data_IF_956386507396
#
_entry.id   IF_956386507396
#
_cell.length_a   1.000
_cell.length_b   1.000
_cell.length_c   1.000
_cell.angle_alpha   90.00
_cell.angle_beta   90.00
_cell.angle_gamma   90.00
#
_symmetry.space_group_name_H-M   'P 1'
#
loop_
_entity.id
_entity.type
_entity.pdbx_description
1 polymer ?
#
# COMPACT_ATOMS: atom_id res chain seq x y z
N UNK A 1 -1.55 4.84 15.70
CA UNK A 1 -0.30 5.78 15.03
C UNK A 1 -0.54 6.89 14.25
N UNK A 2 -1.80 6.25 12.84
CA UNK A 2 -1.83 7.24 11.86
C UNK A 2 -3.03 7.32 12.12
N UNK A 3 -4.23 6.60 11.92
CA UNK A 3 -5.60 6.62 11.45
C UNK A 3 -6.49 5.58 12.58
N UNK A 4 -5.88 5.63 13.59
CA UNK A 4 -6.42 4.82 14.69
C UNK A 4 -7.43 5.84 15.51
N UNK A 5 -8.46 5.16 16.63
CA UNK A 5 -9.04 5.96 16.99
C UNK A 5 -8.63 6.36 18.26
N UNK A 6 -6.41 6.43 18.57
CA UNK A 6 -5.95 6.85 19.59
C UNK A 6 -5.26 7.38 19.22
N UNK A 7 -4.53 8.29 19.99
CA UNK A 7 -2.91 8.56 19.41
C UNK A 7 -2.08 8.47 20.90
N UNK A 8 -0.67 8.22 20.63
CA UNK A 8 0.09 8.15 21.81
C UNK A 8 0.12 9.36 22.42
N UNK A 9 0.51 10.20 23.14
CA UNK A 9 1.27 11.06 24.01
C UNK A 9 2.61 10.80 24.55
N UNK A 10 3.27 11.98 23.77
CA UNK A 10 4.52 12.09 24.29
C UNK A 10 5.23 11.57 25.19
N UNK A 11 4.57 11.16 26.81
CA UNK A 11 5.16 10.38 27.41
C UNK A 11 5.10 8.82 27.22
N UNK A 12 4.81 8.60 26.02
CA UNK A 12 4.96 6.97 25.81
C UNK A 12 3.74 6.04 26.26
N UNK A 13 3.41 6.33 27.20
CA UNK A 13 2.23 5.70 28.22
C UNK A 13 0.73 6.20 27.61
N UNK A 14 0.56 7.28 27.83
CA UNK A 14 -0.64 7.92 27.68
C UNK A 14 -1.67 7.58 26.51
N UNK A 15 -3.06 7.25 26.23
CA UNK A 15 -3.19 8.04 25.15
C UNK A 15 -4.93 9.05 24.67
N UNK A 16 -4.85 9.74 24.10
CA UNK A 16 -5.84 10.75 23.69
C UNK A 16 -6.10 10.39 22.67
N UNK A 17 -7.93 10.67 22.65
CA UNK A 17 -8.69 10.27 21.43
C UNK A 17 -8.20 11.16 20.14
N UNK A 18 -8.19 10.12 19.06
CA UNK A 18 -8.12 11.23 17.70
C UNK A 18 -9.20 11.32 16.77
N UNK A 19 -9.68 12.68 16.52
CA UNK A 19 -10.66 13.04 16.23
C UNK A 19 -10.58 13.10 14.72
N UNK A 20 -9.76 12.24 14.34
CA UNK A 20 -9.42 12.53 12.87
C UNK A 20 -8.93 10.68 12.56
N UNK A 21 -9.42 9.87 13.12
CA UNK A 21 -9.16 8.46 12.95
C UNK A 21 -10.57 8.32 12.07
N UNK A 22 -10.27 7.16 11.35
CA UNK A 22 -11.07 6.81 10.08
C UNK A 22 -12.39 5.78 10.67
N UNK A 23 -12.26 5.61 11.44
CA UNK A 23 -13.27 4.70 12.52
C UNK A 23 -14.26 5.96 12.67
N UNK A 24 -14.04 6.77 12.56
CA UNK A 24 -15.05 8.00 12.74
C UNK A 24 -16.17 8.04 11.65
N UNK A 25 -15.61 7.39 10.50
CA UNK A 25 -16.35 7.17 9.42
C UNK A 25 -16.77 5.71 8.73
N UNK A 26 -16.55 4.89 9.70
CA UNK A 26 -16.03 3.46 9.17
C UNK A 26 -16.12 2.51 10.30
N UNK A 27 -16.60 1.32 10.06
CA UNK A 27 -16.00 -0.22 10.95
C UNK A 27 -14.57 0.05 10.45
N UNK A 28 -13.79 -0.24 11.21
CA UNK A 28 -12.53 -0.69 10.84
C UNK A 28 -11.69 -1.75 11.32
N UNK A 29 -10.97 -2.84 10.75
CA UNK A 29 -10.07 -3.37 11.30
C UNK A 29 -8.55 -3.22 11.40
N UNK A 30 -8.29 -3.53 11.64
CA UNK A 30 -6.43 -3.22 11.37
C UNK A 30 -5.95 -4.75 11.90
N UNK A 31 -5.40 -5.04 10.43
CA UNK A 31 -5.22 -6.55 10.80
C UNK A 31 -3.32 -6.63 10.56
N UNK A 32 -2.77 -7.10 11.46
CA UNK A 32 -1.45 -7.61 11.62
C UNK A 32 -1.39 -8.72 10.41
N UNK A 33 -0.43 -8.28 9.70
CA UNK A 33 -0.13 -9.09 8.18
C UNK A 33 1.15 -8.84 7.32
N UNK A 34 1.73 -9.87 6.97
CA UNK A 34 1.63 -11.48 7.07
C UNK A 34 1.62 -11.94 8.30
N UNK A 35 1.34 -13.19 8.65
CA UNK A 35 2.14 -13.96 9.48
C UNK A 35 2.95 -13.58 10.47
N UNK A 36 3.24 -13.34 11.41
CA UNK A 36 4.72 -12.87 11.85
C UNK A 36 4.38 -11.24 12.44
N UNK A 37 4.13 -10.76 11.68
CA UNK A 37 3.87 -9.07 11.71
C UNK A 37 3.42 -8.96 13.05
N UNK A 38 3.43 -7.80 13.81
CA UNK A 38 3.04 -7.49 14.51
C UNK A 38 2.74 -8.01 15.89
N UNK A 39 1.02 -8.45 16.42
CA UNK A 39 1.22 -9.67 17.19
C UNK A 39 0.98 -10.87 16.65
N UNK A 40 0.62 -10.91 15.07
CA UNK A 40 -0.11 -12.31 14.52
C UNK A 40 0.70 -13.46 14.50
N UNK A 41 0.57 -14.48 14.53
CA UNK A 41 1.49 -15.46 14.44
C UNK A 41 0.95 -16.96 13.58
N UNK A 42 1.91 -17.57 12.97
CA UNK A 42 1.15 -18.43 12.39
C UNK A 42 3.07 -18.81 11.50
N UNK A 43 2.48 -19.95 10.38
CA UNK A 43 3.66 -20.26 9.55
C UNK A 43 3.66 -19.15 8.43
N UNK A 44 4.90 -18.16 8.50
CA UNK A 44 5.84 -17.59 8.00
C UNK A 44 5.08 -18.09 6.26
N UNK A 45 4.95 -16.84 5.54
CA UNK A 45 4.79 -16.96 4.10
C UNK A 45 5.70 -16.52 3.15
N UNK A 46 6.14 -17.32 1.92
CA UNK A 46 7.24 -17.02 1.25
C UNK A 46 6.84 -16.31 -0.40
N UNK A 47 5.39 -16.18 -0.34
CA UNK A 47 4.56 -15.50 -1.70
C UNK A 47 3.94 -14.87 -1.24
N UNK A 48 3.59 -13.67 -2.18
CA UNK A 48 2.11 -12.71 -2.29
C UNK A 48 1.02 -13.81 -2.27
N UNK A 49 0.76 -14.94 -3.30
CA UNK A 49 0.19 -15.55 -3.56
C UNK A 49 -0.98 -16.63 -1.57
N UNK A 50 0.75 -16.87 -1.09
CA UNK A 50 -0.06 -17.44 -0.10
C UNK A 50 -0.06 -16.29 1.23
N UNK A 51 0.22 -15.46 0.76
CA UNK A 51 -0.59 -13.96 2.01
C UNK A 51 -1.96 -13.85 1.24
N UNK A 52 -1.89 -13.44 0.56
CA UNK A 52 -3.31 -13.51 -0.45
C UNK A 52 -4.14 -14.15 -0.05
N UNK A 53 -4.11 -15.82 -0.39
CA UNK A 53 -5.25 -16.92 0.65
C UNK A 53 -5.37 -16.82 1.84
N UNK A 54 -4.47 -16.42 2.89
CA UNK A 54 -4.10 -16.23 4.14
C UNK A 54 -5.29 -14.96 4.23
N UNK A 55 -5.05 -14.26 3.88
CA UNK A 55 -6.22 -12.86 3.89
C UNK A 55 -7.33 -13.21 3.42
N UNK A 56 -8.00 -13.81 2.47
CA UNK A 56 -9.03 -14.04 2.14
C UNK A 56 -9.62 -15.13 3.04
N UNK A 57 -9.31 -16.10 3.24
CA UNK A 57 -9.17 -17.33 3.94
C UNK A 57 -9.91 -16.88 5.99
N UNK A 58 -8.94 -15.86 5.86
CA UNK A 58 -9.53 -14.80 7.19
C UNK A 58 -10.57 -13.85 6.99
N UNK A 59 -10.83 -13.09 5.59
CA UNK A 59 -12.34 -12.73 5.77
C UNK A 59 -13.18 -13.42 5.59
N UNK A 60 -13.02 -14.73 4.76
CA UNK A 60 -14.39 -15.94 5.01
C UNK A 60 -14.90 -15.87 6.40
N UNK A 61 -13.52 -15.81 7.29
CA UNK A 61 -13.85 -16.19 8.63
C UNK A 61 -14.69 -15.45 9.13
N UNK A 62 -14.07 -14.13 8.93
CA UNK A 62 -14.64 -13.27 10.27
C UNK A 62 -15.89 -12.38 9.48
N UNK A 63 -16.67 -12.54 8.88
CA UNK A 63 -17.30 -12.45 7.77
C UNK A 63 -18.75 -13.40 8.39
N UNK A 64 -18.31 -14.86 8.29
CA UNK A 64 -19.29 -15.85 8.79
C UNK A 64 -19.46 -15.70 9.58
N UNK A 65 -18.79 -15.31 11.07
CA UNK A 65 -19.07 -15.12 12.50
C UNK A 65 -19.61 -13.47 12.50
N UNK A 66 -19.38 -12.72 11.32
CA UNK A 66 -19.58 -11.02 12.31
C UNK A 66 -20.21 -10.65 10.60
N UNK A 67 -21.95 -11.13 9.91
CA UNK A 67 -22.58 -11.68 8.68
C UNK A 67 -22.86 -9.72 8.62
N UNK A 68 -22.72 -9.29 9.52
CA UNK A 68 -23.15 -7.67 9.76
C UNK A 68 -22.43 -6.56 9.27
N UNK A 69 -20.94 -6.96 8.88
CA UNK A 69 -20.10 -6.08 8.70
C UNK A 69 -19.33 -6.34 7.05
N UNK A 70 -20.28 -7.34 6.38
CA UNK A 70 -20.42 -7.80 5.17
C UNK A 70 -21.07 -7.06 4.25
N UNK A 71 -20.45 -5.79 4.44
CA UNK A 71 -21.58 -4.47 3.86
C UNK A 71 -20.74 -3.14 3.55
N UNK A 72 -20.81 -2.99 1.92
CA UNK A 72 -19.74 -2.28 1.65
C UNK A 72 -18.56 -2.39 1.93
N UNK A 73 -17.68 -3.48 2.08
CA UNK A 73 -16.45 -3.31 2.67
C UNK A 73 -15.37 -3.06 1.68
N UNK A 74 -14.31 -2.19 1.77
CA UNK A 74 -13.46 -1.92 1.30
C UNK A 74 -12.53 -2.28 1.97
N UNK A 75 -11.04 -2.14 1.42
CA UNK A 75 -9.83 -2.50 1.46
C UNK A 75 -8.84 -1.50 1.23
N UNK A 76 -8.08 -1.31 2.37
CA UNK A 76 -7.04 -0.06 2.85
C UNK A 76 -5.83 0.01 2.76
N UNK A 77 -4.77 0.55 2.63
CA UNK A 77 -3.37 -0.02 2.71
C UNK A 77 -2.21 1.27 2.52
N UNK A 78 -0.87 0.71 2.58
CA UNK A 78 0.03 2.19 2.33
C UNK A 78 1.04 1.56 2.08
N UNK A 79 1.93 2.40 1.31
CA UNK A 79 3.34 1.23 0.83
C UNK A 79 3.34 0.24 0.59
N UNK A 80 4.11 -0.83 0.77
CA UNK A 80 3.98 -2.33 0.42
C UNK A 80 2.48 -3.04 0.09
N UNK A 81 2.04 -2.40 1.01
CA UNK A 81 0.26 -2.80 0.45
C UNK A 81 -0.10 -2.44 -0.92
N UNK A 82 0.55 -1.51 -1.78
CA UNK A 82 0.23 -1.60 -2.91
C UNK A 82 0.49 -2.88 -4.09
N UNK A 83 0.81 -3.90 -3.30
CA UNK A 83 1.40 -5.40 -3.77
C UNK A 83 -0.27 -5.88 -2.87
N UNK A 84 0.00 -6.13 -1.70
CA UNK A 84 -1.28 -6.65 -1.06
C UNK A 84 -2.35 -6.65 -1.74
N UNK A 85 -3.04 -5.40 -1.19
CA UNK A 85 -4.25 -5.06 -1.70
C UNK A 85 -5.18 -5.01 -3.29
N UNK A 86 -3.91 -4.59 -4.22
CA UNK A 86 -4.65 -5.43 -5.54
C UNK A 86 -4.52 -6.95 -6.04
N UNK A 87 -3.90 -8.20 -5.30
CA UNK A 87 -3.80 -9.42 -5.24
C UNK A 87 -4.96 -9.66 -4.62
N UNK A 88 -5.64 -9.14 -2.98
CA UNK A 88 -6.50 -9.56 -2.12
C UNK A 88 -7.92 -8.68 -3.44
N UNK A 89 -7.62 -7.93 -3.83
CA UNK A 89 -8.99 -7.13 -4.43
C UNK A 89 -9.65 -8.51 -5.79
N UNK A 90 -8.34 -8.42 -6.44
CA UNK A 90 -8.87 -9.45 -7.35
C UNK A 90 -9.07 -11.06 -7.24
N UNK A 91 -8.84 -11.82 -5.98
CA UNK A 91 -8.92 -12.99 -5.57
C UNK A 91 -10.37 -12.51 -4.82
N UNK A 92 -10.99 -11.44 -3.92
CA UNK A 92 -12.53 -11.75 -4.04
C UNK A 92 -12.91 -11.63 -5.21
N UNK A 93 -13.01 -10.53 -6.21
CA UNK A 93 -13.91 -10.85 -7.90
C UNK A 93 -14.04 -12.17 -8.07
N UNK A 94 -12.72 -13.10 -8.22
CA UNK A 94 -12.48 -13.89 -8.99
C UNK A 94 -13.19 -14.74 -8.01
N UNK A 95 -13.40 -14.92 -6.31
CA UNK A 95 -14.11 -15.75 -5.83
C UNK A 95 -15.72 -16.05 -6.10
N UNK A 96 -15.79 -14.25 -5.66
CA UNK A 96 -17.22 -14.13 -5.78
C UNK A 96 -17.93 -14.48 -7.32
N UNK A 97 -17.16 -14.25 -8.23
CA UNK A 97 -17.35 -14.67 -9.75
C UNK A 97 -17.83 -16.46 -9.63
N UNK A 98 -16.97 -17.21 -8.90
CA UNK A 98 -16.81 -18.30 -9.27
C UNK A 98 -18.15 -18.87 -8.26
N UNK A 99 -18.71 -18.11 -7.53
CA UNK A 99 -19.72 -18.98 -6.52
C UNK A 99 -21.07 -18.59 -7.49
N UNK A 100 -20.86 -17.26 -8.21
CA UNK A 100 -22.19 -16.94 -8.89
C UNK A 100 -22.43 -17.86 -10.00
N UNK A 101 -21.42 -18.65 -10.30
CA UNK A 101 -21.66 -19.45 -11.69
C UNK A 101 -21.66 -21.19 -11.20
N UNK A 102 -21.96 -20.80 -9.70
CA UNK A 102 -22.33 -22.81 -9.23
C UNK A 102 -21.05 -23.61 -9.48
N UNK A 103 -20.30 -22.77 -9.10
CA UNK A 103 -18.64 -23.57 -9.34
C UNK A 103 -18.42 -24.28 -7.68
N UNK A 104 -17.83 -25.37 -7.80
CA UNK A 104 -17.81 -25.94 -6.64
C UNK A 104 -16.55 -24.83 -5.91
N UNK A 105 -16.31 -24.87 -4.53
CA UNK A 105 -15.01 -24.83 -3.93
C UNK A 105 -13.97 -25.59 -4.02
N UNK A 106 -12.76 -24.55 -4.27
CA UNK A 106 -11.65 -26.22 -4.39
C UNK A 106 -10.95 -25.80 -2.81
N UNK A 107 -11.61 -25.24 -1.95
CA UNK A 107 -11.00 -25.60 -0.34
C UNK A 107 -11.84 -26.18 0.35
N UNK A 108 -12.57 -27.45 0.07
CA UNK A 108 -13.84 -27.70 0.80
C UNK A 108 -12.73 -29.01 1.84
N UNK A 109 -12.56 -28.19 3.02
CA UNK A 109 -11.83 -28.89 4.45
C UNK A 109 -13.66 -29.03 4.92
N UNK A 110 -13.83 -30.52 5.45
CA UNK A 110 -15.42 -30.28 6.04
C UNK A 110 -15.02 -30.05 7.64
N UNK A 111 -14.28 -28.52 7.76
CA UNK A 111 -14.42 -28.37 9.04
C UNK A 111 -13.89 -26.65 8.59
N UNK A 112 -14.32 -26.17 7.71
CA UNK A 112 -14.69 -24.59 7.11
C UNK A 112 -16.11 -24.41 6.84
N UNK A 113 -16.47 -23.34 7.24
CA UNK A 113 -17.63 -22.68 6.89
C UNK A 113 -17.79 -22.41 5.61
N UNK A 114 -19.19 -22.31 5.05
CA UNK A 114 -18.96 -22.43 3.35
C UNK A 114 -18.73 -20.81 3.07
N UNK A 115 -18.35 -20.95 2.14
CA UNK A 115 -17.98 -19.61 1.82
C UNK A 115 -18.90 -18.64 0.88
N UNK A 116 -18.82 -17.66 1.50
CA UNK A 116 -19.63 -16.83 1.09
C UNK A 116 -19.56 -15.44 0.36
N UNK A 117 -20.38 -14.88 -0.39
CA UNK A 117 -19.74 -13.68 -1.28
C UNK A 117 -19.65 -12.40 -0.25
N UNK A 118 -18.31 -11.82 -0.38
CA UNK A 118 -17.87 -10.56 -0.36
C UNK A 118 -18.40 -9.82 -0.72
N UNK A 119 -19.01 -8.76 -0.38
CA UNK A 119 -19.44 -6.93 -0.70
C UNK A 119 -18.66 -6.37 -1.11
N UNK A 120 -17.27 -6.69 -1.63
CA UNK A 120 -16.46 -5.61 -1.63
C UNK A 120 -17.26 -4.25 -3.19
N UNK A 121 -16.29 -3.00 -2.43
CA UNK A 121 -17.03 -2.08 -3.29
C UNK A 121 -16.10 -1.36 -3.52
N UNK A 122 -14.61 -1.17 -3.15
CA UNK A 122 -13.20 -0.43 -2.63
C UNK A 122 -12.04 -0.58 -2.54
N UNK A 123 -11.28 -0.05 -2.90
CA UNK A 123 -9.72 -0.08 -2.66
C UNK A 123 -9.09 1.02 -2.52
N UNK A 124 -8.18 1.44 -1.31
CA UNK A 124 -7.45 2.68 -1.17
C UNK A 124 -5.89 2.27 -0.96
N UNK A 125 -5.32 2.79 -1.82
CA UNK A 125 -4.04 2.61 -2.00
C UNK A 125 -3.10 3.82 -1.90
N UNK A 126 -2.57 3.92 -0.44
CA UNK A 126 -1.92 5.40 -0.15
C UNK A 126 -0.17 5.43 -0.42
N UNK A 127 0.38 5.68 -1.29
CA UNK A 127 1.70 5.96 -1.20
C UNK A 127 2.49 4.50 -1.68
N UNK A 128 1.88 4.21 -2.68
CA UNK A 128 1.99 2.34 -2.67
C UNK A 128 3.05 2.28 -3.86
N UNK A 129 3.59 0.80 -3.24
CA UNK A 129 4.53 0.51 -4.23
C UNK A 129 3.75 -0.56 -5.01
N UNK A 130 3.06 -0.48 -6.00
CA UNK A 130 2.85 -1.35 -7.36
C UNK A 130 2.91 -1.52 -8.47
N UNK A 131 3.66 -0.66 -9.11
CA UNK A 131 4.84 -0.80 -10.20
C UNK A 131 6.34 -0.34 -10.01
N UNK A 132 6.64 -0.82 -9.14
CA UNK A 132 8.53 -0.45 -9.01
C UNK A 132 9.31 -0.73 -10.07
N UNK A 133 9.10 -1.41 -11.00
CA UNK A 133 10.14 -1.47 -12.05
C UNK A 133 10.11 -0.46 -12.68
N UNK A 134 9.12 0.57 -12.91
CA UNK A 134 9.10 1.63 -13.86
C UNK A 134 9.14 2.99 -12.81
N UNK A 135 9.64 3.04 -11.44
CA UNK A 135 9.82 3.99 -10.47
C UNK A 135 10.71 4.84 -11.03
N UNK A 136 12.29 4.57 -11.53
CA UNK A 136 13.59 5.28 -11.20
C UNK A 136 13.74 6.33 -11.94
N UNK A 137 12.97 6.70 -13.37
CA UNK A 137 13.02 8.47 -14.04
C UNK A 137 12.35 8.91 -12.74
N UNK A 138 11.63 8.78 -12.21
CA UNK A 138 10.53 9.76 -11.30
C UNK A 138 11.26 9.74 -9.71
N UNK A 139 11.99 8.66 -9.57
CA UNK A 139 12.95 8.92 -8.47
C UNK A 139 14.00 10.09 -8.43
N UNK A 140 14.70 10.17 -9.58
CA UNK A 140 15.41 11.48 -9.79
C UNK A 140 14.68 12.31 -9.86
N UNK A 141 13.69 13.04 -10.81
CA UNK A 141 12.95 14.12 -10.79
C UNK A 141 12.50 14.48 -8.98
N UNK A 142 11.68 13.07 -8.45
CA UNK A 142 11.27 13.50 -7.00
C UNK A 142 12.35 14.09 -6.31
N UNK A 143 13.82 13.79 -6.32
CA UNK A 143 15.25 13.97 -5.72
C UNK A 143 15.10 15.25 -5.83
N UNK A 144 15.15 16.07 -6.90
CA UNK A 144 15.50 17.13 -7.94
C UNK A 144 14.53 18.44 -7.68
N UNK A 145 13.61 18.06 -7.78
CA UNK A 145 11.99 18.92 -7.16
C UNK A 145 12.08 19.16 -6.32
N UNK A 146 12.42 18.03 -5.09
CA UNK A 146 12.23 18.67 -3.65
C UNK A 146 13.82 19.18 -3.11
N UNK A 147 14.63 19.37 -3.91
CA UNK A 147 15.65 20.35 -3.47
C UNK A 147 16.65 19.04 -2.86
N UNK A 148 16.75 17.65 -3.18
CA UNK A 148 17.15 16.60 -2.12
C UNK A 148 18.33 16.38 -2.37
N UNK A 149 18.90 16.32 -3.65
CA UNK A 149 20.23 16.40 -4.59
C UNK A 149 20.22 17.73 -5.61
N UNK A 150 21.59 17.50 -5.90
CA UNK A 150 22.02 18.77 -6.88
C UNK A 150 22.29 18.29 -8.00
N UNK A 151 22.19 19.37 -8.74
CA UNK A 151 22.15 18.87 -10.82
C UNK A 151 23.20 17.93 -10.90
N UNK A 152 24.51 17.54 -10.24
CA UNK A 152 25.19 16.86 -10.74
C UNK A 152 24.67 15.43 -10.37
N UNK A 153 24.34 15.31 -8.61
CA UNK A 153 23.97 14.23 -8.67
C UNK A 153 22.47 13.81 -8.93
N UNK A 154 21.52 14.43 -9.53
CA UNK A 154 20.46 14.56 -10.41
C UNK A 154 20.85 13.65 -11.69
N UNK A 155 21.99 14.51 -12.34
CA UNK A 155 22.56 14.08 -14.04
C UNK A 155 23.13 12.23 -14.00
N UNK A 156 23.50 12.20 -12.77
CA UNK A 156 23.98 10.68 -12.17
C UNK A 156 22.55 9.96 -11.89
N UNK A 157 21.82 9.93 -11.28
CA UNK A 157 20.90 9.37 -11.11
C UNK A 157 20.09 9.12 -12.66
N UNK A 158 20.37 9.89 -13.51
CA UNK A 158 19.31 9.84 -15.10
C UNK A 158 20.25 9.03 -15.65
N UNK A 159 21.36 8.88 -15.45
CA UNK A 159 22.52 8.47 -16.62
C UNK A 159 22.09 7.14 -16.04
N UNK A 160 21.70 6.28 -14.71
CA UNK A 160 21.27 5.51 -14.45
C UNK A 160 20.01 4.74 -14.55
N UNK A 161 18.90 5.50 -15.22
CA UNK A 161 17.30 4.86 -15.39
C UNK A 161 17.67 4.01 -16.43
N UNK A 162 17.79 3.55 -17.61
CA UNK A 162 17.83 2.83 -18.40
C UNK A 162 18.13 1.73 -18.15
N UNK A 163 19.09 1.49 -17.28
CA UNK A 163 20.20 0.68 -16.91
C UNK A 163 19.22 -0.40 -15.40
N UNK A 164 18.79 0.68 -14.77
CA UNK A 164 18.42 0.15 -14.08
C UNK A 164 16.96 -0.68 -13.94
N UNK A 165 16.25 0.36 -15.10
CA UNK A 165 14.53 -0.56 -15.64
C UNK A 165 14.84 -1.37 -15.86
N UNK A 166 15.81 -1.54 -17.29
CA UNK A 166 15.73 -2.98 -17.80
C UNK A 166 16.19 -4.34 -16.73
N UNK A 167 17.26 -4.10 -15.91
CA UNK A 167 17.47 -4.50 -14.68
C UNK A 167 16.14 -4.98 -13.79
N UNK A 168 15.50 -4.46 -13.85
CA UNK A 168 14.29 -4.18 -13.36
C UNK A 168 13.26 -5.45 -13.87
N UNK A 169 13.03 -5.05 -14.90
CA UNK A 169 11.99 -5.46 -15.92
C UNK A 169 12.64 -6.41 -15.94
N UNK A 170 13.61 -7.48 -16.16
CA UNK A 170 14.21 -8.26 -16.55
C UNK A 170 14.34 -9.45 -15.41
N UNK A 171 14.06 -8.84 -14.08
CA UNK A 171 13.83 -9.35 -13.12
C UNK A 171 12.30 -9.60 -12.80
N UNK A 172 11.89 -9.11 -12.93
CA UNK A 172 9.87 -9.23 -13.44
C UNK A 172 9.81 -10.47 -14.17
N UNK A 173 10.38 -10.67 -15.17
CA UNK A 173 9.83 -11.39 -15.99
C UNK A 173 10.63 -12.80 -15.56
N UNK A 174 11.88 -12.91 -15.05
CA UNK A 174 12.15 -14.05 -14.36
C UNK A 174 11.13 -14.42 -13.27
N UNK A 175 11.21 -13.80 -12.19
CA UNK A 175 10.09 -13.82 -11.25
C UNK A 175 8.52 -14.22 -11.46
N UNK A 176 8.35 -14.16 -12.78
CA UNK A 176 7.41 -14.36 -13.32
C UNK A 176 7.22 -15.97 -13.73
N UNK A 177 8.35 -16.43 -14.14
CA UNK A 177 8.88 -17.87 -14.48
C UNK A 177 9.10 -18.66 -13.69
N UNK A 178 9.06 -18.23 -12.22
CA UNK A 178 9.53 -19.10 -11.52
C UNK A 178 8.28 -20.22 -10.63
N UNK A 179 8.86 -21.29 -10.87
CA UNK A 179 8.39 -22.26 -10.05
C UNK A 179 7.64 -22.24 -8.39
N UNK A 180 9.04 -21.55 -7.53
CA UNK A 180 9.01 -21.49 -6.55
C UNK A 180 9.16 -19.98 -6.40
N UNK A 181 8.85 -19.49 -5.05
CA UNK A 181 9.24 -18.01 -4.67
C UNK A 181 10.64 -18.15 -4.59
N UNK A 182 11.06 -16.76 -4.91
CA UNK A 182 12.59 -16.67 -4.28
C UNK A 182 13.03 -16.49 -3.22
N UNK A 183 13.65 -16.44 -2.29
CA UNK A 183 14.32 -16.39 -0.91
C UNK A 183 15.80 -15.65 -1.68
N UNK A 184 16.46 -15.15 -0.62
CA UNK A 184 17.95 -14.62 0.04
C UNK A 184 18.86 -15.95 -1.20
N UNK A 185 18.64 -16.49 -0.86
CA UNK A 185 19.58 -18.14 -1.50
C UNK A 185 19.07 -18.08 -2.63
N UNK A 186 18.12 -17.67 -2.92
CA UNK A 186 17.62 -18.50 -4.27
C UNK A 186 17.34 -17.14 -5.16
N UNK A 187 17.81 -16.10 -4.79
CA UNK A 187 17.07 -14.91 -5.53
C UNK A 187 18.04 -15.02 -6.71
N UNK A 188 17.20 -14.67 -7.76
CA UNK A 188 18.29 -14.33 -9.62
C UNK A 188 19.13 -13.64 -9.57
N UNK A 189 20.67 -13.48 -10.01
CA UNK A 189 21.41 -12.64 -10.04
C UNK A 189 20.83 -11.65 -10.63
N UNK A 190 20.25 -11.49 -11.74
CA UNK A 190 19.93 -10.63 -12.27
C UNK A 190 18.68 -9.71 -10.91
N UNK A 191 17.97 -10.26 -10.31
CA UNK A 191 17.42 -9.34 -8.98
C UNK A 191 17.75 -9.19 -8.09
N UNK A 192 19.21 -9.20 -8.10
CA UNK A 192 20.30 -8.62 -6.75
C UNK A 192 20.63 -7.48 -7.72
N UNK A 193 21.01 -7.93 -8.37
CA UNK A 193 21.82 -6.36 -9.55
C UNK A 193 20.75 -5.26 -9.46
N UNK A 194 19.20 -5.56 -9.74
CA UNK A 194 18.62 -4.80 -10.21
C UNK A 194 18.32 -3.92 -8.71
N UNK A 195 17.70 -4.46 -7.79
CA UNK A 195 18.13 -4.16 -5.83
C UNK A 195 19.25 -3.06 -5.76
N UNK A 196 20.70 -3.55 -5.98
CA UNK A 196 21.51 -3.04 -5.83
C UNK A 196 21.99 -1.95 -6.50
N UNK A 197 21.65 -1.93 -7.84
CA UNK A 197 21.33 -0.81 -8.93
C UNK A 197 20.04 0.62 -8.06
N UNK A 198 18.99 -0.05 -8.03
CA UNK A 198 18.20 0.66 -7.19
C UNK A 198 18.58 1.79 -5.85
N UNK A 199 19.16 0.86 -5.17
CA UNK A 199 19.37 1.50 -3.53
C UNK A 199 20.48 2.63 -3.66
N UNK A 200 21.33 2.22 -4.62
CA UNK A 200 22.59 2.90 -5.21
C UNK A 200 22.47 3.96 -5.99
N UNK A 201 21.80 4.16 -6.87
CA UNK A 201 21.54 5.13 -8.11
C UNK A 201 20.08 6.10 -7.00
N UNK A 202 19.06 5.45 -6.39
CA UNK A 202 18.25 6.12 -6.30
C UNK A 202 18.09 6.74 -5.01
N UNK A 203 17.86 5.36 -3.81
CA UNK A 203 17.89 5.97 -3.08
C UNK A 203 19.12 6.45 -1.94
N UNK A 204 19.85 5.64 -2.16
CA UNK A 204 21.22 6.18 -1.37
C UNK A 204 21.94 7.69 -1.51
N UNK A 205 21.46 8.46 -2.72
CA UNK A 205 22.00 9.58 -3.03
C UNK A 205 21.21 10.68 -2.45
N UNK A 206 19.98 10.03 -2.31
CA UNK A 206 18.87 10.89 -1.15
C UNK A 206 19.25 11.25 0.43
N UNK A 207 19.41 9.39 0.91
CA UNK A 207 20.09 9.45 2.55
C UNK A 207 21.11 9.88 2.47
N UNK A 208 22.18 10.11 1.52
CA UNK A 208 23.62 10.32 1.86
C UNK A 208 23.40 12.45 2.36
N UNK A 209 22.28 12.82 1.75
CA UNK A 209 21.97 14.22 2.51
C UNK A 209 21.83 14.33 3.71
N UNK A 210 21.53 13.26 4.45
CA UNK A 210 20.84 13.40 5.94
C UNK A 210 19.35 13.07 5.83
N UNK A 211 18.38 13.51 4.72
CA UNK A 211 17.08 13.82 4.56
C UNK A 211 16.47 11.80 4.80
N UNK A 212 15.29 12.12 5.49
CA UNK A 212 14.70 10.97 5.49
C UNK A 212 13.39 10.70 3.95
N UNK A 213 13.92 9.25 3.30
CA UNK A 213 13.56 9.16 2.31
C UNK A 213 11.71 8.64 2.08
N UNK A 214 11.41 8.67 3.40
CA UNK A 214 10.01 8.50 3.46
C UNK A 214 9.01 10.14 3.64
N UNK A 215 10.08 11.35 4.17
CA UNK A 215 9.52 12.61 4.36
C UNK A 215 10.60 13.05 4.06
N UNK A 216 10.98 14.39 2.70
CA UNK A 216 11.81 14.59 2.21
C UNK A 216 12.28 16.56 3.52
N UNK A 217 11.22 16.72 4.27
CA UNK A 217 11.37 17.59 5.10
C UNK A 217 11.90 17.30 6.25
N UNK A 218 12.36 16.13 6.89
CA UNK A 218 12.91 15.41 8.12
C UNK A 218 13.90 14.83 7.49
N UNK A 219 14.63 14.80 8.65
CA UNK A 219 16.02 14.24 8.59
C UNK A 219 16.26 12.72 9.37
N UNK A 220 17.20 11.98 8.84
CA UNK A 220 17.08 10.60 9.55
C UNK A 220 15.82 9.76 9.51
N UNK A 221 15.37 8.97 10.50
CA UNK A 221 14.39 8.20 10.16
C UNK A 221 13.42 8.21 10.77
N UNK A 222 12.19 7.70 10.74
CA UNK A 222 11.29 7.78 12.18
C UNK A 222 11.47 7.00 13.08
N UNK A 223 11.07 7.36 14.36
CA UNK A 223 10.97 6.96 15.48
C UNK A 223 10.30 6.25 16.41
N UNK A 224 10.48 5.12 16.28
CA UNK A 224 9.21 4.12 17.00
C UNK A 224 9.32 3.72 18.19
N UNK A 225 10.36 3.97 18.84
CA UNK A 225 10.44 3.76 20.02
C UNK A 225 9.42 3.82 21.48
N UNK A 226 8.47 4.91 21.49
CA UNK A 226 7.81 5.18 22.06
C UNK A 226 6.82 4.41 21.82
N UNK A 227 6.09 3.80 20.20
CA UNK A 227 5.18 2.56 19.97
C UNK A 227 6.08 1.10 20.23
N UNK A 228 7.19 0.81 20.50
CA UNK A 228 7.48 -0.40 20.90
C UNK A 228 7.33 -0.62 22.19
N UNK A 229 7.82 0.74 22.99
CA UNK A 229 7.63 0.63 24.80
C UNK A 229 6.22 0.08 24.95
N UNK A 230 5.60 1.22 24.31
CA UNK A 230 3.88 1.09 24.75
C UNK A 230 2.89 -0.39 24.45
N UNK A 231 3.34 -0.83 23.72
CA UNK A 231 2.56 -2.02 22.67
C UNK A 231 3.57 -3.34 23.44
N UNK A 232 4.65 -3.14 23.76
CA UNK A 232 5.34 -4.13 24.83
C UNK A 232 4.93 -4.07 26.16
N UNK A 233 4.59 -2.87 27.02
CA UNK A 233 4.10 -2.90 28.00
C UNK A 233 3.64 -4.14 28.47
N UNK A 234 3.39 -5.00 29.35
CA UNK A 234 2.84 -5.79 30.12
C UNK A 234 1.09 -5.49 30.03
N UNK A 235 0.47 -4.77 30.59
CA UNK A 235 -0.43 -4.13 30.70
C UNK A 235 -1.27 -4.19 29.51
N UNK A 236 -0.70 -3.54 28.75
CA UNK A 236 -1.09 -3.41 27.12
C UNK A 236 -1.65 -4.72 26.63
N UNK A 237 -0.27 -5.87 26.66
CA UNK A 237 -0.56 -6.67 26.48
C UNK A 237 -1.37 -7.84 26.28
N UNK A 238 -1.80 -7.40 27.62
CA UNK A 238 -2.65 -8.29 28.84
C UNK A 238 -3.78 -8.02 28.43
N UNK A 239 -4.29 -6.94 28.07
CA UNK A 239 -5.82 -6.20 27.52
C UNK A 239 -5.76 -6.25 26.35
N UNK A 240 -5.11 -6.76 25.32
CA UNK A 240 -4.92 -6.98 23.86
C UNK A 240 -4.94 -8.46 23.78
N UNK A 241 -4.59 -9.04 24.77
CA UNK A 241 -4.34 -11.21 24.46
C UNK A 241 -3.56 -11.19 23.70
N UNK A 242 -2.15 -10.13 23.98
CA UNK A 242 -0.72 -11.04 22.70
C UNK A 242 -0.08 -11.78 23.72
N UNK A 243 0.34 -12.43 22.73
CA UNK A 243 1.01 -13.58 23.57
C UNK A 243 2.89 -13.23 22.91
N UNK A 244 2.97 -12.43 22.09
CA UNK A 244 4.62 -12.12 21.85
C UNK A 244 4.59 -10.51 21.46
N UNK A 245 5.82 -10.35 21.70
CA UNK A 245 6.32 -8.97 21.94
C UNK A 245 6.22 -8.60 20.71
N UNK A 246 5.79 -7.36 20.46
CA UNK A 246 5.33 -6.13 18.98
C UNK A 246 6.47 -5.69 18.84
N UNK A 247 7.19 -6.08 17.40
CA UNK A 247 8.02 -4.91 16.79
C UNK A 247 7.64 -3.90 15.74
N UNK A 248 8.09 -3.17 15.23
CA UNK A 248 8.00 -2.30 14.17
C UNK A 248 8.11 -3.04 12.36
N UNK A 249 9.41 -3.63 12.72
CA UNK A 249 9.54 -4.39 11.17
C UNK A 249 9.85 -5.92 11.53
N UNK A 250 9.69 -6.74 10.99
CA UNK A 250 9.56 -8.09 10.95
C UNK A 250 11.08 -8.72 10.06
N UNK A 251 12.39 -8.40 10.08
CA UNK A 251 12.96 -8.82 8.71
C UNK A 251 12.96 -10.11 8.24
N UNK A 252 12.81 -11.09 8.86
CA UNK A 252 11.74 -12.33 8.45
C UNK A 252 11.19 -12.28 7.48
N UNK A 253 10.28 -11.88 8.20
CA UNK A 253 9.03 -11.49 6.99
C UNK A 253 9.37 -10.69 5.70
N UNK A 254 10.51 -9.94 5.74
CA UNK A 254 11.03 -9.04 5.11
C UNK A 254 11.50 -9.86 3.61
N UNK A 255 12.24 -10.40 4.59
CA UNK A 255 13.29 -11.14 3.73
C UNK A 255 12.93 -12.41 3.22
N UNK A 256 11.59 -12.76 3.38
CA UNK A 256 10.60 -14.30 3.01
C UNK A 256 9.79 -13.64 1.95
N UNK A 257 9.83 -12.45 1.83
CA UNK A 257 8.86 -11.73 0.48
C UNK A 257 9.51 -11.08 -0.47
N UNK A 258 10.30 -10.22 -0.10
CA UNK A 258 10.76 -9.04 -0.88
C UNK A 258 11.89 -9.95 -1.88
N UNK A 259 12.69 -10.71 -2.14
CA UNK A 259 12.94 -11.29 -3.21
C UNK A 259 12.03 -11.86 -4.02
N UNK A 260 11.05 -12.72 -3.69
CA UNK A 260 10.37 -13.10 -4.63
C UNK A 260 9.39 -11.57 -5.55
N UNK A 261 8.85 -10.84 -4.65
CA UNK A 261 7.90 -9.66 -5.01
C UNK A 261 8.48 -8.09 -5.42
N UNK A 262 9.44 -7.89 -4.82
CA UNK A 262 9.73 -6.12 -4.76
C UNK A 262 9.56 -5.70 -6.16
N UNK A 263 9.70 -6.69 -7.42
CA UNK A 263 9.81 -6.11 -8.49
C UNK A 263 8.72 -6.94 -9.47
N UNK A 264 7.66 -7.35 -8.94
CA UNK A 264 6.44 -7.94 -9.86
C UNK A 264 5.74 -6.53 -9.76
N UNK A 265 5.07 -6.55 -10.94
CA UNK A 265 4.39 -5.46 -11.41
C UNK A 265 2.65 -5.99 -10.84
N UNK A 266 1.94 -5.26 -10.05
CA UNK A 266 0.38 -5.23 -9.97
C UNK A 266 -0.32 -4.49 -10.78
N UNK A 267 -0.37 -4.10 -11.83
CA UNK A 267 -1.33 -3.05 -12.30
C UNK A 267 -2.16 -4.00 -13.67
N UNK A 268 -2.00 -5.24 -13.60
CA UNK A 268 -3.25 -5.99 -14.04
C UNK A 268 -4.53 -6.35 -12.62
N UNK A 269 -3.73 -6.69 -11.88
CA UNK A 269 -4.61 -6.90 -10.59
C UNK A 269 -5.94 -5.87 -10.03
N UNK A 270 -5.12 -4.03 -10.22
CA UNK A 270 -5.79 -3.04 -10.40
C UNK A 270 -6.95 -3.11 -11.27
N UNK A 271 -6.48 -3.57 -12.91
CA UNK A 271 -7.15 -3.11 -14.01
C UNK A 271 -8.37 -4.09 -14.02
N UNK A 272 -8.36 -5.33 -13.55
CA UNK A 272 -9.52 -6.40 -13.25
C UNK A 272 -10.58 -5.72 -12.17
N UNK A 273 -9.58 -4.73 -11.28
CA UNK A 273 -10.67 -4.41 -9.95
C UNK A 273 -11.68 -3.07 -10.95
N UNK A 274 -10.82 -2.28 -11.31
CA UNK A 274 -11.55 -1.49 -12.36
C UNK A 274 -12.29 -1.82 -13.18
N UNK A 275 -12.04 -2.65 -14.17
CA UNK A 275 -12.86 -3.56 -15.05
C UNK A 275 -14.31 -4.01 -14.41
N UNK A 276 -14.05 -4.81 -13.20
CA UNK A 276 -15.05 -4.89 -12.45
C UNK A 276 -16.29 -4.07 -11.81
N UNK A 277 -15.86 -2.46 -12.33
CA UNK A 277 -16.54 -1.55 -11.58
C UNK A 277 -16.27 -1.17 -10.12
N UNK A 278 -15.24 -1.69 -9.47
CA UNK A 278 -14.67 -1.39 -8.30
C UNK A 278 -14.32 -0.12 -8.44
N UNK A 279 -14.43 0.69 -7.10
CA UNK A 279 -14.22 2.29 -6.60
C UNK A 279 -12.38 1.75 -6.56
N UNK A 280 -11.81 2.37 -7.30
CA UNK A 280 -10.16 2.45 -7.13
C UNK A 280 -9.57 4.09 -6.20
N UNK A 281 -9.25 4.41 -4.84
CA UNK A 281 -8.04 5.40 -4.73
C UNK A 281 -7.29 4.97 -4.78
N UNK A 282 -5.89 5.84 -5.31
CA UNK A 282 -4.78 6.12 -4.85
C UNK A 282 -4.58 7.35 -4.44
N UNK A 283 -3.94 7.60 -3.28
CA UNK A 283 -3.31 8.72 -2.80
C UNK A 283 -1.65 8.86 -2.66
N UNK A 284 -0.88 10.22 -2.73
CA UNK A 284 0.37 10.10 -2.27
C UNK A 284 0.71 11.48 -1.98
N UNK A 285 1.23 11.62 -0.86
CA UNK A 285 1.69 12.43 -0.42
C UNK A 285 2.76 13.12 -1.37
N UNK A 286 3.12 14.35 -1.19
CA UNK A 286 4.36 15.14 -2.25
C UNK A 286 5.31 15.51 -1.64
N UNK A 287 5.91 14.98 -0.27
CA UNK A 287 7.12 14.86 0.11
C UNK A 287 8.04 13.22 0.44
N UNK A 288 7.13 11.91 0.20
CA UNK A 288 7.72 11.33 0.32
C UNK A 288 9.04 10.78 -1.31
N UNK A 289 9.76 10.43 -1.08
CA UNK A 289 10.77 10.42 -1.87
C UNK A 289 10.08 8.57 -2.59
N UNK A 290 10.53 7.52 -1.43
CA UNK A 290 10.13 6.05 -1.57
C UNK A 290 9.51 5.82 -2.46
N UNK A 291 8.09 6.01 -2.26
CA UNK A 291 6.63 5.74 -3.24
C UNK A 291 6.09 6.79 -3.00
N UNK A 292 6.77 8.00 -4.67
CA UNK A 292 6.61 9.78 -4.79
C UNK A 292 5.13 9.29 -5.52
N UNK A 293 4.65 10.85 -5.26
CA UNK A 293 3.52 11.02 -6.25
C UNK A 293 3.78 10.84 -7.14
N UNK A 294 4.69 11.21 -8.60
CA UNK A 294 4.92 10.79 -9.44
C UNK A 294 5.10 9.70 -10.11
N UNK A 295 5.89 8.92 -9.33
CA UNK A 295 5.57 6.94 -9.56
C UNK A 295 4.08 6.91 -9.85
N UNK A 296 3.42 7.37 -8.26
CA UNK A 296 2.13 6.80 -8.26
C UNK A 296 0.76 7.70 -9.42
N UNK A 297 1.24 8.62 -9.93
CA UNK A 297 0.41 9.18 -10.96
C UNK A 297 0.85 8.43 -12.46
N UNK A 298 2.31 8.02 -12.27
CA UNK A 298 2.35 7.31 -13.51
C UNK A 298 2.31 6.22 -13.71
N UNK A 299 2.16 5.14 -12.82
CA UNK A 299 1.84 4.13 -12.97
C UNK A 299 0.07 4.08 -13.40
N UNK A 300 -0.56 4.74 -12.37
CA UNK A 300 -2.04 4.76 -12.58
C UNK A 300 -2.64 4.97 -14.12
N UNK A 301 -1.49 6.25 -14.80
CA UNK A 301 -1.84 6.39 -16.14
C UNK A 301 -1.29 5.29 -17.10
N UNK A 302 -0.40 4.67 -16.94
CA UNK A 302 -0.03 3.13 -17.76
C UNK A 302 -1.33 1.73 -17.56
N UNK A 303 -2.46 2.08 -16.78
CA UNK A 303 -3.91 1.17 -16.44
C UNK A 303 -3.74 0.92 -17.76
N UNK A 304 -4.52 -0.14 -18.25
CA UNK A 304 -5.05 -0.65 -19.50
C UNK A 304 -6.61 -1.14 -18.35
N UNK A 305 -7.53 -0.39 -18.93
CA UNK A 305 -8.78 -0.64 -18.42
C UNK A 305 -9.95 0.16 -19.84
N UNK A 306 -10.91 0.01 -19.37
CA UNK A 306 -12.23 0.76 -19.91
C UNK A 306 -12.16 2.06 -20.31
N UNK A 307 -11.69 2.96 -19.02
CA UNK A 307 -11.64 4.10 -18.75
C UNK A 307 -10.61 4.58 -18.68
N UNK A 308 -9.15 4.24 -19.23
CA UNK A 308 -8.00 4.83 -19.11
C UNK A 308 -8.08 6.17 -20.22
N UNK A 309 -8.20 5.75 -20.94
CA UNK A 309 -8.37 6.67 -22.37
C UNK A 309 -9.01 8.20 -21.27
N UNK A 310 -10.15 8.23 -20.58
CA UNK A 310 -10.56 9.11 -20.15
C UNK A 310 -9.97 9.74 -18.96
N UNK A 311 -9.03 8.56 -18.13
CA UNK A 311 -8.35 8.85 -17.15
C UNK A 311 -7.11 9.96 -17.88
N UNK A 312 -6.45 9.36 -18.56
CA UNK A 312 -4.72 9.85 -19.04
C UNK A 312 -5.31 11.27 -19.89
N UNK A 313 -6.32 11.64 -20.14
CA UNK A 313 -6.33 12.96 -20.74
C UNK A 313 -7.43 14.06 -20.07
N UNK A 314 -7.57 13.78 -18.54
CA UNK A 314 -8.20 14.57 -17.78
C UNK A 314 -6.59 15.27 -16.77
N UNK A 315 -6.44 16.13 -16.39
CA UNK A 315 -5.42 17.28 -15.70
C UNK A 315 -5.56 16.76 -14.10
N UNK A 316 -4.53 17.03 -13.24
CA UNK A 316 -4.75 17.37 -12.13
C UNK A 316 -5.33 18.63 -11.76
N UNK A 317 -6.50 18.52 -10.75
CA UNK A 317 -7.30 20.18 -10.54
C UNK A 317 -7.24 19.87 -9.30
N UNK A 318 -7.57 21.01 -8.92
CA UNK A 318 -7.17 21.76 -7.55
C UNK A 318 -8.06 20.81 -6.56
N UNK A 319 -7.95 19.80 -5.76
CA UNK A 319 -8.55 19.24 -4.95
C UNK A 319 -9.17 20.08 -3.63
N UNK A 320 -10.15 20.78 -2.63
CA UNK A 320 -10.47 21.01 -1.47
C UNK A 320 -11.20 19.96 -0.78
N UNK A 321 -12.01 18.91 -0.98
CA UNK A 321 -12.51 17.99 -0.92
C UNK A 321 -13.31 18.59 -0.03
N UNK A 322 -14.28 20.07 0.20
CA UNK A 322 -15.34 21.00 1.16
C UNK A 322 -14.77 21.49 2.17
N UNK A 323 -13.23 21.78 2.32
CA UNK A 323 -12.40 22.31 3.23
C UNK A 323 -12.07 23.71 1.92
N UNK A 324 -11.72 24.51 3.16
CA UNK A 324 -11.47 25.96 3.19
C UNK A 324 -10.19 26.42 2.21
N UNK A 325 -9.31 25.40 2.62
CA UNK A 325 -7.68 24.83 2.16
C UNK A 325 -7.82 23.63 1.05
N UNK A 326 -6.94 24.02 0.38
CA UNK A 326 -6.68 22.57 -0.60
C UNK A 326 -6.10 21.63 -0.04
N UNK A 327 -6.70 20.28 -0.31
CA UNK A 327 -6.25 19.34 0.10
C UNK A 327 -4.69 18.96 -0.63
N UNK A 328 -5.31 18.82 -1.96
CA UNK A 328 -4.07 18.78 -2.95
C UNK A 328 -4.66 18.78 -4.49
N UNK A 329 -4.12 18.11 -4.91
CA UNK A 329 -4.09 17.56 -6.38
C UNK A 329 -5.12 16.57 -7.02
N UNK A 330 -6.17 16.25 -7.51
CA UNK A 330 -7.05 15.07 -8.05
C UNK A 330 -7.08 15.27 -9.33
N UNK A 331 -7.14 13.76 -9.77
CA UNK A 331 -7.61 12.99 -11.49
C UNK A 331 -8.58 12.16 -10.79
N UNK A 332 -9.55 11.95 -11.86
CA UNK A 332 -10.65 11.01 -11.38
C UNK A 332 -11.75 11.35 -12.89
N UNK A 333 -12.19 9.41 -12.56
CA UNK A 333 -13.02 9.11 -13.83
C UNK A 333 -14.20 8.63 -12.47
N UNK A 334 -14.94 7.57 -13.43
CA UNK A 334 -16.34 7.15 -12.74
C UNK A 334 -15.90 5.99 -11.55
N UNK A 335 -14.89 5.15 -11.53
CA UNK A 335 -14.19 4.62 -10.35
C UNK A 335 -12.86 4.61 -10.21
N UNK A 336 -11.93 5.80 -10.94
CA UNK A 336 -10.55 5.47 -10.49
C UNK A 336 -10.44 7.05 -10.04
N UNK A 337 -9.47 7.35 -9.17
CA UNK A 337 -9.32 8.61 -8.78
C UNK A 337 -7.67 8.97 -8.16
N UNK A 338 -7.09 9.47 -8.12
CA UNK A 338 -5.77 9.61 -7.99
C UNK A 338 -5.63 11.72 -7.26
N UNK A 339 -4.93 11.11 -6.32
CA UNK A 339 -5.08 12.30 -5.23
C UNK A 339 -3.33 12.58 -4.95
N UNK A 340 -2.97 13.53 -4.96
CA UNK A 340 -1.45 14.49 -4.87
C UNK A 340 -1.91 14.80 -3.41
N UNK A 341 -1.71 14.46 -2.50
CA UNK A 341 -1.65 15.01 -1.02
C UNK A 341 -0.31 16.03 -0.29
N UNK A 342 -1.18 17.27 -0.29
CA UNK A 342 0.00 18.48 0.16
C UNK A 342 0.38 18.07 1.43
N UNK A 343 1.77 18.45 1.66
CA UNK A 343 2.43 18.93 3.00
C UNK A 343 2.08 17.38 3.92
N UNK A 344 2.40 16.43 3.01
CA UNK A 344 2.55 14.74 3.43
C UNK A 344 3.57 13.90 2.80
N UNK A 345 3.91 13.07 3.99
CA UNK A 345 4.81 12.03 3.42
C UNK A 345 4.36 11.02 2.87
N UNK A 346 5.37 9.79 3.43
CA UNK A 346 4.77 8.50 3.02
C UNK A 346 3.59 8.26 4.25
N UNK A 347 3.43 8.90 5.80
CA UNK A 347 2.06 7.97 6.09
C UNK A 347 1.42 9.45 6.11
N UNK A 348 0.78 9.35 4.81
CA UNK A 348 -0.49 10.55 5.25
C UNK A 348 -1.26 11.03 6.48
N UNK A 349 -1.57 9.75 6.58
CA UNK A 349 -2.82 10.33 7.71
C UNK A 349 -2.31 10.92 9.04
N UNK A 350 -0.95 10.47 8.89
CA UNK A 350 -0.21 10.62 9.85
C UNK A 350 0.29 12.78 9.89
N UNK A 351 1.08 12.63 8.70
CA UNK A 351 0.85 14.30 8.35
C UNK A 351 0.00 15.54 8.33
N UNK A 352 -1.29 14.82 7.54
CA UNK A 352 -2.71 15.28 7.28
C UNK A 352 -3.23 14.40 7.58
N UNK A 353 -3.76 14.07 8.98
CA UNK A 353 -4.83 13.80 9.72
C UNK A 353 -6.58 14.16 9.52
N UNK A 354 -6.42 15.26 9.16
CA UNK A 354 -8.18 15.63 9.30
C UNK A 354 -8.04 15.67 7.71
N UNK A 355 -7.12 15.66 6.24
CA UNK A 355 -7.18 15.87 4.81
C UNK A 355 -7.52 14.06 4.72
N UNK A 356 -6.46 13.06 5.46
CA UNK A 356 -6.86 12.00 5.04
C UNK A 356 -7.99 11.53 5.28
N UNK A 357 -8.92 12.03 6.63
CA UNK A 357 -10.48 11.69 7.15
C UNK A 357 -10.84 12.13 6.31
N UNK A 358 -11.01 13.14 5.88
CA UNK A 358 -12.14 13.72 4.51
C UNK A 358 -11.99 13.05 3.41
N UNK A 359 -10.20 12.74 2.53
CA UNK A 359 -10.30 12.25 1.95
C UNK A 359 -10.83 10.66 1.61
N UNK A 360 -11.15 9.97 2.65
CA UNK A 360 -11.25 8.22 3.11
C UNK A 360 -12.89 8.28 3.04
N UNK A 361 -13.08 9.44 3.82
CA UNK A 361 -15.15 9.87 3.70
C UNK A 361 -15.72 9.35 2.23
N UNK A 362 -14.53 10.54 1.53
CA UNK A 362 -16.00 10.88 0.30
C UNK A 362 -15.29 9.49 -0.55
N UNK A 363 -14.25 9.01 -0.52
CA UNK A 363 -13.79 8.00 -1.05
C UNK A 363 -15.27 6.37 -1.11
N UNK A 364 -15.63 6.41 0.61
CA UNK A 364 -16.57 5.54 0.87
C UNK A 364 -17.72 5.92 0.30
N UNK A 365 -18.24 6.80 0.58
CA UNK A 365 -19.31 7.33 0.29
C UNK A 365 -19.33 7.75 -1.16
N UNK A 366 -18.30 7.58 -2.16
CA UNK A 366 -18.42 7.80 -3.62
C UNK A 366 -18.09 9.35 -3.99
N UNK A 367 -18.09 10.11 -3.15
CA UNK A 367 -18.21 11.75 -3.78
C UNK A 367 -16.79 12.30 -4.31
N UNK A 368 -16.10 11.08 -4.81
CA UNK A 368 -15.03 11.68 -5.39
C UNK A 368 -14.80 11.25 -6.36
N UNK A 369 -15.83 10.32 -7.23
CA UNK A 369 -15.74 10.00 -8.62
C UNK A 369 -16.45 10.83 -9.50
N UNK A 370 -16.33 10.74 -10.25
CA UNK A 370 -17.21 11.59 -11.79
C UNK A 370 -18.40 11.20 -11.57
N UNK A 371 -19.63 11.65 -11.92
CA UNK A 371 -21.12 11.33 -11.88
C UNK A 371 -20.80 10.59 -13.24
N UNK A 372 -21.49 8.86 -13.30
CA UNK A 372 -21.77 8.57 -14.63
C UNK A 372 -22.29 9.34 -16.04
#
# INVERSE_FOLDING_TARGET
MENGPCRLLSDGITTEYNPYGWNEVSNMIWLDQPAGTGYSMGKHEHSLTEVRDDLYNFLQAFFHHFPEYNRNFHLAGESFAGHYIPVIGDKILQENKRMHQGSPSMWKSMSTPPEQRIDFRGMAIGNGDTDNPHSAPYMAEMAMASGAVNRTTYQQMLASVDSTTELMLRCTAILGNLKQPASLFTAPETCLDANLEYMMNFLAPVEATGRNIYDLRLNGTYNFTRYINFLNNATIMNTLGAVKKWKPINYRVTLDLYFDDTYRIYNPQVERVLEAGVKVLIYAGDKDHLCNWLVNDAWTKRLQWSGAQQFVHKPLELYQAGTEEAVGEMRRTQNLAFVRVYNAGHLVPHDQPKNSLVIIEQFLNGNMFASA
#
